data_IF_992688696732
#
_entry.id   IF_992688696732
#
_cell.length_a   1.000
_cell.length_b   1.000
_cell.length_c   1.000
_cell.angle_alpha   90.00
_cell.angle_beta   90.00
_cell.angle_gamma   90.00
#
_symmetry.space_group_name_H-M   'P 1'
#
loop_
_entity.id
_entity.type
_entity.pdbx_description
1 polymer ?
#
# COMPACT_ATOMS: atom_id res chain seq x y z
N UNK A 1 1.50 -3.31 5.35
CA UNK A 1 0.96 -2.64 3.89
C UNK A 1 -0.11 -3.59 3.49
N UNK A 2 -1.11 -3.02 2.78
CA UNK A 2 -2.16 -3.90 2.41
C UNK A 2 -2.75 -3.25 1.40
N UNK A 3 -3.61 -3.63 0.84
CA UNK A 3 -4.64 -3.43 -0.16
C UNK A 3 -6.10 -3.59 -0.37
N UNK A 4 -6.68 -2.54 0.42
CA UNK A 4 -7.85 -2.25 0.01
C UNK A 4 -8.79 -1.98 -1.18
N UNK A 5 -9.47 -3.05 -1.58
CA UNK A 5 -10.37 -3.10 -3.27
C UNK A 5 -11.88 -2.09 -2.50
N UNK A 6 -12.24 -1.33 -3.59
CA UNK A 6 -13.15 -0.27 -3.36
C UNK A 6 -13.77 -0.35 -4.37
N UNK A 7 -14.22 -1.68 -4.35
CA UNK A 7 -15.83 -2.36 -4.71
C UNK A 7 -16.21 -2.35 -6.34
N UNK A 8 -16.92 -1.81 -6.88
CA UNK A 8 -17.18 -1.17 -8.13
C UNK A 8 -17.40 0.32 -7.94
N UNK A 9 -16.06 0.90 -8.61
CA UNK A 9 -16.50 2.29 -8.83
C UNK A 9 -16.82 2.55 -10.65
N UNK A 10 -17.45 3.70 -10.95
CA UNK A 10 -17.87 4.06 -12.13
C UNK A 10 -17.11 4.61 -12.77
N UNK A 11 -15.86 4.79 -12.36
CA UNK A 11 -14.93 5.38 -13.34
C UNK A 11 -13.28 5.15 -12.61
N UNK A 12 -12.98 4.53 -11.60
CA UNK A 12 -11.92 4.98 -10.52
C UNK A 12 -11.22 3.98 -10.34
N UNK A 13 -9.99 4.10 -9.74
CA UNK A 13 -8.86 2.99 -9.17
C UNK A 13 -9.80 2.40 -8.49
N UNK A 14 -9.80 0.95 -8.60
CA UNK A 14 -10.20 -0.31 -8.07
C UNK A 14 -9.42 -0.57 -6.54
N UNK A 15 -8.26 -0.21 -6.16
CA UNK A 15 -7.58 -0.68 -5.21
C UNK A 15 -6.75 0.58 -4.46
N UNK A 16 -6.55 0.56 -3.76
CA UNK A 16 -6.01 1.44 -2.28
C UNK A 16 -4.60 0.92 -1.57
N UNK A 17 -3.22 1.73 -2.28
CA UNK A 17 -2.39 0.52 -1.26
C UNK A 17 -2.53 1.29 -0.05
N UNK A 18 -2.10 1.11 1.34
CA UNK A 18 -2.52 1.22 2.31
C UNK A 18 -0.60 1.15 2.83
N UNK A 19 -0.34 2.16 2.99
CA UNK A 19 0.96 2.47 3.94
C UNK A 19 0.51 3.13 5.09
N UNK A 20 0.94 1.93 6.72
CA UNK A 20 0.90 2.80 7.65
C UNK A 20 1.68 3.12 8.64
N UNK A 21 2.21 3.72 8.81
CA UNK A 21 3.30 3.71 10.43
C UNK A 21 2.46 3.68 11.92
N UNK A 22 2.95 2.55 12.28
CA UNK A 22 2.40 2.07 13.74
C UNK A 22 2.88 2.96 14.60
N UNK A 23 4.03 3.58 14.74
CA UNK A 23 4.30 4.64 15.85
C UNK A 23 4.32 6.03 15.98
N UNK A 24 3.62 6.73 14.64
CA UNK A 24 3.11 7.79 14.29
C UNK A 24 1.68 7.92 13.82
N UNK A 25 1.42 6.92 13.50
CA UNK A 25 0.06 5.95 13.33
C UNK A 25 -0.56 7.15 11.84
N UNK A 26 0.61 7.32 10.86
CA UNK A 26 0.20 8.41 10.02
C UNK A 26 -0.29 6.85 8.73
N UNK A 27 -1.07 7.34 8.29
CA UNK A 27 -1.15 6.69 7.67
C UNK A 27 -1.26 7.53 5.88
N UNK A 28 -0.70 6.75 4.62
CA UNK A 28 -0.79 6.84 3.46
C UNK A 28 -1.93 6.05 2.53
N UNK A 29 -2.38 6.87 1.78
CA UNK A 29 -3.47 5.56 0.76
C UNK A 29 -3.11 6.46 -0.74
N UNK A 30 -3.00 5.69 -1.76
CA UNK A 30 -2.18 5.49 -2.73
C UNK A 30 -3.14 4.69 -3.63
N UNK A 31 -3.85 5.37 -4.56
CA UNK A 31 -5.09 4.74 -5.19
C UNK A 31 -4.50 4.19 -6.89
N UNK A 32 -4.62 2.97 -6.81
CA UNK A 32 -4.50 2.10 -8.37
C UNK A 32 -5.07 1.51 -8.77
N UNK A 33 -5.10 1.03 -10.04
CA UNK A 33 -5.84 0.16 -10.87
C UNK A 33 -5.80 -1.14 -10.61
N UNK A 34 -4.27 -1.45 -10.42
CA UNK A 34 -4.31 -2.96 -9.96
C UNK A 34 -3.30 -3.27 -8.40
N UNK A 35 -3.81 -4.10 -7.51
CA UNK A 35 -2.60 -4.38 -6.79
C UNK A 35 -1.07 -5.01 -7.12
N UNK A 36 -0.60 -4.35 -7.68
CA UNK A 36 0.37 -5.11 -8.36
C UNK A 36 1.72 -4.89 -7.72
N UNK A 37 2.97 -5.83 -7.57
CA UNK A 37 4.14 -5.02 -7.17
C UNK A 37 4.68 -4.14 -7.16
N UNK A 38 4.61 -3.85 -8.76
CA UNK A 38 5.38 -2.71 -9.31
C UNK A 38 4.60 -0.96 -8.27
N UNK A 39 3.37 -1.19 -8.35
CA UNK A 39 2.45 -0.14 -7.38
C UNK A 39 3.41 -0.13 -6.04
N UNK A 40 3.22 -1.52 -5.66
CA UNK A 40 3.93 -1.54 -3.85
C UNK A 40 5.50 -0.86 -3.76
N UNK A 41 6.32 -1.13 -4.64
CA UNK A 41 7.29 -0.56 -4.76
C UNK A 41 7.17 0.54 -5.19
N UNK A 42 6.65 1.10 -5.82
CA UNK A 42 6.61 2.72 -6.23
C UNK A 42 5.77 3.50 -4.72
N UNK A 43 5.62 2.99 -4.21
CA UNK A 43 4.65 3.65 -3.00
C UNK A 43 5.70 3.30 -2.51
N UNK A 44 6.46 2.31 -1.84
CA UNK A 44 7.13 2.63 -0.88
C UNK A 44 8.30 2.97 -0.72
N UNK A 45 8.86 3.06 -2.48
CA UNK A 45 9.67 4.16 -2.10
C UNK A 45 9.50 5.88 -1.96
N UNK A 46 8.07 6.31 -3.12
CA UNK A 46 7.59 7.54 -2.28
C UNK A 46 7.54 7.66 -1.08
N UNK A 47 6.71 6.95 -0.45
CA UNK A 47 7.29 6.86 1.48
C UNK A 47 8.71 6.95 1.60
N UNK A 48 9.28 6.01 1.70
CA UNK A 48 10.62 6.46 1.84
C UNK A 48 11.51 7.20 1.59
N UNK A 49 11.29 8.57 0.56
CA UNK A 49 11.64 9.75 0.27
C UNK A 49 10.92 10.82 1.11
N UNK A 50 9.64 10.91 1.92
CA UNK A 50 9.45 11.44 2.50
C UNK A 50 9.32 11.13 4.43
N UNK A 51 9.22 10.08 4.78
CA UNK A 51 9.49 9.77 5.74
C UNK A 51 10.58 8.59 5.95
N UNK A 52 11.45 8.39 5.13
CA UNK A 52 12.96 7.35 5.45
C UNK A 52 12.04 5.70 5.08
N UNK A 53 13.17 5.11 5.17
CA UNK A 53 12.77 3.77 5.02
C UNK A 53 12.70 2.94 6.84
N UNK A 54 11.42 2.47 7.02
CA UNK A 54 10.93 1.65 8.67
C UNK A 54 12.15 0.31 8.25
N UNK A 55 12.83 0.12 9.40
CA UNK A 55 13.32 -0.89 10.13
C UNK A 55 12.71 -2.10 9.52
N UNK A 56 11.58 -2.35 9.09
CA UNK A 56 10.46 -3.40 9.12
C UNK A 56 8.96 -3.08 7.97
N UNK A 57 9.14 -3.64 7.55
CA UNK A 57 7.74 -4.08 6.53
C UNK A 57 7.22 -5.22 6.84
N UNK A 58 5.77 -5.14 7.91
CA UNK A 58 4.75 -5.93 7.90
C UNK A 58 3.94 -5.70 7.44
N UNK A 59 3.73 -6.77 6.57
CA UNK A 59 2.18 -6.73 5.67
C UNK A 59 1.14 -7.57 6.99
N UNK A 60 0.22 -7.21 6.89
CA UNK A 60 -1.21 -7.14 7.32
C UNK A 60 -1.66 -8.50 6.95
N UNK A 61 -1.45 -9.18 5.94
CA UNK A 61 -2.25 -9.86 5.06
C UNK A 61 -1.19 -11.25 4.86
N UNK A 62 -1.31 -12.38 5.86
CA UNK A 62 -0.67 -13.51 4.99
C UNK A 62 -1.07 -13.98 3.86
N UNK A 63 -2.06 -13.98 3.44
CA UNK A 63 -3.10 -14.47 2.22
C UNK A 63 -2.94 -13.67 1.08
N UNK A 64 -2.12 -12.40 0.34
CA UNK A 64 -1.95 -12.35 -0.77
C UNK A 64 -0.48 -12.91 -1.12
N UNK A 65 0.51 -13.27 -0.28
CA UNK A 65 1.76 -13.41 -0.84
C UNK A 65 1.68 -14.55 -0.35
N UNK A 66 1.45 -15.72 -1.38
CA UNK A 66 1.63 -17.42 -2.12
C UNK A 66 1.69 -17.61 -3.29
N UNK A 67 2.96 -17.83 -3.60
CA UNK A 67 3.49 -18.19 -4.77
C UNK A 67 2.86 -17.69 -6.44
#
# INVERSE_FOLDING_TARGET
>A
MDFLGMGETYDSPRYLLVLKDEITHFCELIACDSPSSDVAAAGVLDWAKSFGLPAAWMPDQSSHFKT
#
